data_IF_353088835609
#
_entry.id   IF_353088835609
#
_cell.length_a   1.000
_cell.length_b   1.000
_cell.length_c   1.000
_cell.angle_alpha   90.00
_cell.angle_beta   90.00
_cell.angle_gamma   90.00
#
_symmetry.space_group_name_H-M   'P 1'
#
loop_
_entity.id
_entity.type
_entity.pdbx_description
1 polymer ?
#
# COMPACT_ATOMS: atom_id res chain seq x y z
N UNK A 1 9.20 26.93 52.35
CA UNK A 1 9.03 26.34 51.03
C UNK A 1 8.19 27.20 49.99
N UNK A 2 9.46 27.75 49.57
CA UNK A 2 8.97 28.85 48.23
C UNK A 2 8.49 27.69 47.12
N UNK A 3 7.33 27.95 46.96
CA UNK A 3 6.50 27.28 45.53
C UNK A 3 6.72 28.17 43.98
N UNK A 4 7.84 27.31 43.53
CA UNK A 4 8.15 28.05 42.27
C UNK A 4 6.75 28.07 41.51
N UNK A 5 6.53 29.16 40.94
CA UNK A 5 5.31 29.49 39.99
C UNK A 5 6.00 28.88 38.60
N UNK A 6 5.46 27.72 37.87
CA UNK A 6 5.68 27.24 37.00
C UNK A 6 5.36 28.88 35.54
N UNK A 7 6.70 28.68 34.64
CA UNK A 7 6.41 29.21 34.01
C UNK A 7 5.78 29.44 32.64
N UNK A 8 4.80 30.18 32.74
CA UNK A 8 3.55 29.57 31.65
C UNK A 8 4.16 30.09 30.20
N UNK A 9 3.83 29.50 29.17
CA UNK A 9 4.24 29.52 27.36
C UNK A 9 3.71 30.92 27.06
N UNK A 10 4.62 31.32 26.81
CA UNK A 10 4.05 32.59 25.68
C UNK A 10 3.37 32.16 24.94
N UNK A 11 2.03 33.03 24.50
CA UNK A 11 1.49 32.51 22.88
C UNK A 11 1.75 32.32 21.87
N UNK A 12 3.14 33.47 21.55
CA UNK A 12 4.45 33.52 20.51
C UNK A 12 5.01 32.42 20.46
N UNK A 13 5.54 31.81 21.26
CA UNK A 13 6.55 30.62 21.08
C UNK A 13 5.66 29.25 21.14
N UNK A 14 4.35 29.39 21.06
CA UNK A 14 3.54 28.64 20.52
C UNK A 14 3.17 28.59 19.10
N UNK A 15 2.66 29.57 18.84
CA UNK A 15 2.60 30.02 17.39
C UNK A 15 3.80 29.96 16.54
N UNK A 16 5.17 30.22 16.65
CA UNK A 16 6.55 30.26 15.95
C UNK A 16 6.62 28.48 15.57
N UNK A 17 5.97 27.68 16.79
CA UNK A 17 6.07 26.24 16.64
C UNK A 17 5.61 25.79 15.81
N UNK A 18 3.98 25.83 15.44
CA UNK A 18 3.36 25.44 14.66
C UNK A 18 3.64 25.77 13.07
N UNK A 19 4.39 26.88 13.44
CA UNK A 19 4.72 27.69 11.96
C UNK A 19 5.37 26.89 11.17
N UNK A 20 6.92 26.57 12.10
CA UNK A 20 8.05 25.84 11.35
C UNK A 20 7.18 23.95 11.14
N UNK A 21 6.23 23.36 11.88
CA UNK A 21 5.77 21.97 11.77
C UNK A 21 5.04 22.26 10.46
N UNK A 22 4.19 23.44 10.09
CA UNK A 22 3.50 23.61 9.04
C UNK A 22 4.03 23.74 7.78
N UNK A 23 5.36 24.44 7.66
CA UNK A 23 6.73 24.46 6.66
C UNK A 23 7.26 23.33 6.56
N UNK A 24 7.13 22.54 7.45
CA UNK A 24 8.04 20.46 7.19
C UNK A 24 7.20 20.08 6.71
N UNK A 25 5.83 19.82 7.44
CA UNK A 25 4.61 19.12 6.89
C UNK A 25 4.50 19.73 5.54
N UNK A 26 4.49 20.59 4.97
CA UNK A 26 4.12 20.86 3.18
C UNK A 26 5.15 20.41 2.70
N UNK A 27 6.33 19.91 3.08
CA UNK A 27 7.58 19.62 2.34
C UNK A 27 7.10 18.16 2.09
N UNK A 28 7.15 17.53 3.43
CA UNK A 28 6.93 15.83 3.93
C UNK A 28 5.95 15.30 3.23
N UNK A 29 4.45 15.95 3.29
CA UNK A 29 3.59 15.49 2.61
C UNK A 29 3.87 14.71 1.56
N UNK A 30 4.38 15.57 0.54
CA UNK A 30 4.55 15.19 -1.03
C UNK A 30 5.47 14.13 -0.95
N UNK A 31 6.37 14.23 -0.62
CA UNK A 31 7.76 13.22 -0.40
C UNK A 31 7.11 11.92 -0.01
N UNK A 32 6.20 11.86 1.28
CA UNK A 32 5.30 10.37 1.98
C UNK A 32 4.89 9.85 0.63
N UNK A 33 3.85 10.72 -0.13
CA UNK A 33 2.80 10.32 -0.96
C UNK A 33 3.58 9.61 -2.37
N UNK A 34 4.80 10.43 -2.65
CA UNK A 34 5.18 9.38 -3.72
C UNK A 34 6.24 8.23 -3.28
N UNK A 35 6.65 8.21 -2.07
CA UNK A 35 7.65 6.64 -0.93
C UNK A 35 7.02 5.54 -1.18
N UNK A 36 5.03 6.05 -0.36
CA UNK A 36 4.04 5.44 -0.57
C UNK A 36 3.82 4.41 -1.73
N UNK A 37 3.91 5.45 -3.20
CA UNK A 37 3.20 4.55 -4.61
C UNK A 37 4.66 3.96 -4.43
N UNK A 38 5.49 4.39 -4.37
CA UNK A 38 6.89 3.56 -5.08
C UNK A 38 6.90 2.52 -4.23
N UNK A 39 6.83 1.88 -3.23
CA UNK A 39 6.42 0.94 -1.99
C UNK A 39 5.80 0.27 -2.08
N UNK A 40 4.31 0.72 -2.28
CA UNK A 40 3.19 -0.12 -3.72
C UNK A 40 3.48 -1.08 -4.51
N UNK A 41 4.86 0.07 -5.98
CA UNK A 41 4.92 -0.45 -7.15
C UNK A 41 5.73 -1.34 -6.53
N UNK A 42 6.66 -1.46 -5.33
CA UNK A 42 7.83 -2.72 -5.53
C UNK A 42 7.26 -3.65 -5.06
N UNK A 43 6.65 -3.90 -4.20
CA UNK A 43 5.94 -5.09 -3.31
C UNK A 43 4.97 -5.46 -4.71
N UNK A 44 3.99 -5.03 -5.44
CA UNK A 44 3.47 -5.44 -6.99
C UNK A 44 4.25 -6.32 -7.83
N UNK A 45 5.61 -5.68 -8.09
CA UNK A 45 6.84 -6.23 -9.03
C UNK A 45 6.99 -7.02 -7.99
N UNK A 46 7.38 -7.69 -6.68
CA UNK A 46 8.01 -8.66 -5.72
C UNK A 46 6.50 -10.03 -5.94
N UNK A 47 5.46 -9.73 -5.96
CA UNK A 47 4.03 -10.16 -6.14
C UNK A 47 4.46 -10.96 -7.32
N UNK A 48 4.64 -10.29 -8.41
CA UNK A 48 4.67 -10.75 -9.78
C UNK A 48 5.59 -11.53 -10.20
N UNK A 49 6.92 -11.32 -9.98
CA UNK A 49 8.08 -12.22 -9.50
C UNK A 49 7.86 -13.20 -9.34
N UNK A 50 7.05 -13.61 -8.27
CA UNK A 50 6.89 -14.37 -7.51
C UNK A 50 5.89 -15.33 -8.22
N UNK A 51 5.03 -14.93 -8.58
CA UNK A 51 4.12 -15.75 -9.73
C UNK A 51 4.64 -16.19 -10.83
N UNK A 52 5.48 -15.52 -11.48
CA UNK A 52 5.73 -16.04 -12.85
C UNK A 52 7.00 -16.78 -12.74
N UNK A 53 7.65 -16.84 -11.51
CA UNK A 53 8.40 -18.11 -10.88
C UNK A 53 7.76 -19.10 -10.53
N UNK A 54 6.82 -19.16 -10.48
CA UNK A 54 5.72 -20.42 -9.89
C UNK A 54 4.97 -20.93 -10.72
N UNK A 55 4.29 -19.91 -12.37
CA UNK A 55 4.49 -20.69 -13.56
C UNK A 55 5.34 -21.68 -14.07
N UNK A 56 6.57 -20.61 -13.95
CA UNK A 56 7.60 -21.56 -14.70
C UNK A 56 8.37 -22.68 -14.31
N UNK A 57 8.60 -22.93 -12.71
CA UNK A 57 8.16 -24.37 -12.01
C UNK A 57 7.30 -25.16 -12.54
N UNK A 58 5.78 -24.54 -12.00
CA UNK A 58 4.35 -25.46 -13.40
C UNK A 58 4.79 -26.15 -14.03
N UNK A 59 5.25 -25.08 -14.88
CA UNK A 59 5.12 -25.18 -16.69
C UNK A 59 6.42 -26.72 -16.63
N UNK A 60 7.78 -26.10 -16.38
CA UNK A 60 9.04 -27.31 -16.35
C UNK A 60 8.59 -28.92 -15.63
N UNK A 61 7.79 -28.81 -14.70
CA UNK A 61 7.46 -30.12 -13.68
C UNK A 61 6.05 -30.90 -15.13
N UNK A 62 5.11 -30.30 -16.05
CA UNK A 62 4.17 -30.62 -16.91
C UNK A 62 3.82 -30.31 -17.89
N UNK A 63 5.24 -30.83 -18.57
CA UNK A 63 5.42 -30.97 -19.97
C UNK A 63 5.03 -29.45 -20.84
N UNK A 64 5.56 -28.76 -20.06
CA UNK A 64 5.72 -27.20 -20.56
C UNK A 64 3.96 -26.67 -20.38
N UNK A 65 3.25 -27.43 -20.13
CA UNK A 65 1.99 -27.12 -19.76
C UNK A 65 1.78 -25.77 -18.56
N UNK A 66 0.85 -24.58 -18.96
CA UNK A 66 0.29 -23.51 -18.38
C UNK A 66 -1.08 -23.80 -17.84
N UNK A 67 -1.65 -23.63 -16.66
CA UNK A 67 -2.94 -23.68 -16.31
C UNK A 67 -4.01 -23.06 -17.25
N UNK A 68 -4.57 -23.77 -17.78
CA UNK A 68 -5.58 -22.94 -18.89
C UNK A 68 -6.49 -22.24 -17.82
N UNK A 69 -6.77 -21.08 -18.68
CA UNK A 69 -7.64 -19.60 -18.61
C UNK A 69 -8.99 -19.51 -18.86
N UNK A 70 -9.56 -20.73 -19.60
CA UNK A 70 -10.37 -21.18 -20.27
C UNK A 70 -11.75 -21.33 -18.94
N UNK A 71 -12.69 -20.00 -19.12
CA UNK A 71 -13.82 -19.62 -17.44
C UNK A 71 -15.08 -20.67 -18.74
N UNK A 72 -15.08 -20.57 -20.10
CA UNK A 72 -16.19 -21.38 -20.82
C UNK A 72 -16.46 -22.83 -20.23
N UNK A 73 -15.92 -23.19 -19.35
CA UNK A 73 -15.89 -24.80 -19.00
C UNK A 73 -16.83 -24.59 -17.32
N UNK A 74 -16.45 -23.72 -17.30
CA UNK A 74 -16.94 -23.23 -15.62
C UNK A 74 -18.36 -22.54 -15.66
N UNK A 75 -18.38 -21.91 -16.74
CA UNK A 75 -19.83 -21.13 -17.32
C UNK A 75 -20.82 -22.06 -17.67
N UNK A 76 -20.48 -23.08 -18.38
CA UNK A 76 -21.23 -24.51 -19.03
C UNK A 76 -22.18 -25.26 -17.56
N UNK A 77 -20.86 -24.91 -16.37
CA UNK A 77 -21.34 -25.76 -15.32
C UNK A 77 -22.06 -24.95 -14.22
N UNK A 78 -22.22 -23.43 -14.20
CA UNK A 78 -22.60 -22.41 -13.54
C UNK A 78 -23.94 -21.90 -14.02
N UNK A 79 -25.01 -22.73 -14.30
CA UNK A 79 -26.39 -22.51 -14.83
C UNK A 79 -26.54 -21.35 -13.76
N UNK A 80 -26.82 -19.88 -13.43
CA UNK A 80 -27.49 -19.34 -13.13
C UNK A 80 -29.26 -20.31 -12.93
N UNK A 81 -29.66 -20.46 -11.84
CA UNK A 81 -31.02 -21.04 -11.60
C UNK A 81 -31.85 -19.43 -11.64
N UNK A 82 -33.30 -19.75 -12.21
CA UNK A 82 -33.97 -19.09 -12.30
C UNK A 82 -34.22 -17.99 -10.98
N UNK A 83 -34.34 -16.56 -11.37
CA UNK A 83 -34.30 -15.82 -10.66
C UNK A 83 -35.97 -15.61 -10.17
N UNK A 84 -36.45 -16.10 -8.62
CA UNK A 84 -37.52 -16.23 -8.11
C UNK A 84 -37.46 -14.47 -7.79
#
# INVERSE_FOLDING_TARGET
MTRRRPDAFTLIELLVVIAIIAVLMAVLMPALNRAREQGKRAACMGNLKQLTLAWIMYAMDNDDKLVNGDTEEYTAMYQPGPAL
#
